data_IF_532369670587
#
_entry.id   IF_532369670587
#
_cell.length_a   1.000
_cell.length_b   1.000
_cell.length_c   1.000
_cell.angle_alpha   90.00
_cell.angle_beta   90.00
_cell.angle_gamma   90.00
#
_symmetry.space_group_name_H-M   'P 1'
#
loop_
_entity.id
_entity.type
_entity.pdbx_description
1 polymer ?
#
# COMPACT_ATOMS: atom_id res chain seq x y z
N UNK A 1 30.17 -28.95 32.45
CA UNK A 1 30.02 -28.17 30.73
C UNK A 1 29.52 -29.28 29.88
N UNK A 2 28.35 -29.01 29.81
CA UNK A 2 27.67 -29.52 28.33
C UNK A 2 27.62 -28.34 27.55
N UNK A 3 28.05 -28.65 26.42
CA UNK A 3 27.99 -27.76 25.19
C UNK A 3 26.60 -27.98 24.39
N UNK A 4 25.27 -27.24 24.55
CA UNK A 4 24.46 -27.38 23.47
C UNK A 4 24.79 -26.94 22.23
N UNK A 5 25.01 -27.32 21.53
CA UNK A 5 25.02 -27.03 20.07
C UNK A 5 23.22 -26.19 19.45
N UNK A 6 22.97 -25.61 19.46
CA UNK A 6 21.82 -24.80 19.35
C UNK A 6 22.08 -24.77 16.92
N UNK A 7 21.42 -25.79 17.21
CA UNK A 7 20.86 -26.08 15.49
C UNK A 7 20.30 -24.92 15.10
N UNK A 8 20.66 -23.96 14.53
CA UNK A 8 19.24 -22.62 13.91
C UNK A 8 18.81 -23.80 12.86
N UNK A 9 17.59 -23.90 13.09
CA UNK A 9 16.55 -23.88 12.18
C UNK A 9 15.68 -22.94 11.39
N UNK A 10 16.98 -22.29 10.13
CA UNK A 10 16.16 -21.56 9.21
C UNK A 10 14.77 -21.83 8.96
N UNK A 11 13.92 -21.21 9.55
CA UNK A 11 12.66 -21.40 9.31
C UNK A 11 12.41 -20.22 8.04
N UNK A 12 13.07 -20.70 6.31
CA UNK A 12 12.74 -19.67 5.39
C UNK A 12 10.83 -20.91 5.15
N UNK A 13 10.30 -20.08 5.72
CA UNK A 13 8.95 -20.24 5.60
C UNK A 13 8.80 -19.77 4.18
N UNK A 14 8.54 -20.40 2.83
CA UNK A 14 8.07 -19.63 1.38
C UNK A 14 6.95 -18.62 1.74
N UNK A 15 7.29 -17.48 2.27
CA UNK A 15 5.95 -16.60 2.25
C UNK A 15 5.00 -17.04 0.30
N UNK A 16 3.82 -17.11 1.06
CA UNK A 16 2.89 -17.24 0.16
C UNK A 16 3.07 -15.94 -0.88
N UNK A 17 3.01 -16.36 -2.60
CA UNK A 17 3.35 -15.40 -3.28
C UNK A 17 1.81 -14.62 -2.77
N UNK A 18 2.05 -13.17 -2.59
CA UNK A 18 0.94 -11.75 -2.79
C UNK A 18 0.24 -11.95 -3.80
N UNK A 19 -1.35 -12.28 -3.66
CA UNK A 19 -2.36 -12.44 -4.42
C UNK A 19 -3.14 -11.15 -3.89
N UNK A 20 -3.45 -9.70 -4.88
CA UNK A 20 -3.88 -9.03 -3.98
C UNK A 20 -4.47 -8.28 -5.01
N UNK A 21 -5.48 -7.05 -4.43
CA UNK A 21 -6.57 -6.08 -5.16
C UNK A 21 -6.22 -5.17 -4.02
N UNK A 22 -6.29 -3.91 -4.23
CA UNK A 22 -6.69 -2.89 -3.40
C UNK A 22 -8.19 -2.42 -3.16
N UNK A 23 -8.43 -2.43 -1.96
CA UNK A 23 -10.30 -1.98 -1.23
C UNK A 23 -9.82 -0.70 -1.08
N UNK A 24 -10.36 0.57 -2.22
CA UNK A 24 -10.07 2.08 -1.81
C UNK A 24 -11.24 2.37 -1.18
N UNK A 25 -11.04 3.60 -0.88
CA UNK A 25 -12.04 4.18 -0.35
C UNK A 25 -11.90 5.42 0.61
N UNK A 26 -10.85 4.75 1.49
CA UNK A 26 -9.98 5.48 2.83
C UNK A 26 -9.03 7.15 2.45
N UNK A 27 -9.33 6.85 1.00
CA UNK A 27 -7.86 7.50 -0.23
C UNK A 27 -8.50 8.56 -0.66
N UNK A 28 -10.23 8.89 -0.91
CA UNK A 28 -11.05 9.31 -2.02
C UNK A 28 -10.66 10.80 -1.39
N UNK A 29 -10.04 11.58 -2.88
CA UNK A 29 -10.17 13.31 -2.44
C UNK A 29 -8.16 13.58 -1.89
N UNK A 30 -7.77 12.43 -1.31
CA UNK A 30 -6.29 12.83 -1.38
C UNK A 30 -5.79 13.06 -2.79
N UNK A 31 -5.11 14.17 -3.00
CA UNK A 31 -4.56 14.49 -4.14
C UNK A 31 -2.55 14.12 -3.98
N UNK A 32 -2.04 14.28 -5.19
CA UNK A 32 -0.69 14.06 -5.09
C UNK A 32 0.23 15.11 -4.42
N UNK A 33 -0.20 16.17 -3.88
CA UNK A 33 0.08 17.53 -3.26
C UNK A 33 0.15 16.65 -1.69
N UNK A 34 -0.52 16.02 -1.31
CA UNK A 34 -0.62 15.31 0.08
C UNK A 34 -1.85 15.41 1.41
N UNK A 35 -2.73 16.50 -0.20
CA UNK A 35 -3.72 16.91 0.25
C UNK A 35 -4.56 16.18 0.28
N UNK A 36 -5.52 15.61 1.95
CA UNK A 36 -6.42 14.35 1.87
C UNK A 36 -7.41 15.31 3.05
N UNK A 37 -8.80 15.99 1.46
CA UNK A 37 -9.79 16.26 2.37
C UNK A 37 -10.79 15.21 3.18
N UNK A 38 -11.26 15.54 4.04
CA UNK A 38 -11.23 14.28 5.45
C UNK A 38 -12.92 14.12 4.90
N UNK A 39 -13.52 15.22 4.62
CA UNK A 39 -14.98 15.24 3.86
C UNK A 39 -15.33 14.26 2.38
N UNK A 40 -14.00 13.96 1.60
CA UNK A 40 -14.35 12.74 0.56
C UNK A 40 -14.20 11.36 0.66
N UNK A 41 -13.47 10.89 2.51
CA UNK A 41 -13.73 9.93 2.73
C UNK A 41 -14.70 8.56 2.58
N UNK A 42 -14.72 7.99 1.81
CA UNK A 42 -16.06 6.71 1.50
C UNK A 42 -14.99 5.32 1.65
N UNK A 43 -15.36 5.36 3.33
CA UNK A 43 -14.52 3.73 3.83
C UNK A 43 -15.13 2.46 3.12
N UNK A 44 -14.72 1.65 2.52
CA UNK A 44 -15.24 0.31 1.65
C UNK A 44 -15.90 -0.54 2.26
N UNK A 45 -16.99 0.21 3.46
CA UNK A 45 -17.54 -0.94 4.14
C UNK A 45 -19.45 -0.40 4.00
N UNK A 46 -20.40 -1.05 3.62
CA UNK A 46 -21.93 -0.90 3.63
C UNK A 46 -22.21 -0.39 4.37
N UNK A 47 -21.94 -0.81 6.06
CA UNK A 47 -22.09 -0.08 7.24
C UNK A 47 -21.59 1.25 7.19
N UNK A 48 -20.52 1.36 6.26
CA UNK A 48 -20.06 2.82 7.14
C UNK A 48 -20.24 4.14 5.73
N UNK A 49 -21.42 3.40 4.58
CA UNK A 49 -22.09 4.32 3.67
C UNK A 49 -21.00 3.91 2.13
N UNK A 50 -20.15 3.32 2.80
CA UNK A 50 -19.15 3.10 1.56
C UNK A 50 -19.84 1.99 0.37
N UNK A 51 -18.93 1.39 -0.19
CA UNK A 51 -18.83 0.34 -1.28
C UNK A 51 -18.74 -1.25 -0.13
N UNK A 52 -19.76 -2.50 -0.78
CA UNK A 52 -19.49 -3.20 -0.13
C UNK A 52 -17.73 -4.26 0.01
N UNK A 53 -16.90 -3.47 0.56
CA UNK A 53 -15.51 -4.10 0.85
C UNK A 53 -15.47 -5.47 1.56
N UNK A 54 -16.32 -5.72 2.67
CA UNK A 54 -16.53 -6.66 3.01
C UNK A 54 -16.92 -8.08 2.02
N UNK A 55 -18.47 -7.38 1.70
CA UNK A 55 -18.54 -9.21 0.28
C UNK A 55 -17.48 -9.03 -0.85
N UNK A 56 -16.79 -8.16 -1.17
CA UNK A 56 -15.93 -8.44 -2.13
C UNK A 56 -14.56 -8.91 -1.71
N UNK A 57 -14.09 -8.64 -0.72
CA UNK A 57 -13.36 -9.13 -0.13
C UNK A 57 -13.61 -10.55 0.61
N UNK A 58 -14.16 -11.03 0.60
CA UNK A 58 -14.72 -12.96 1.05
C UNK A 58 -14.84 -13.11 -0.11
N UNK A 59 -15.62 -12.51 -1.68
CA UNK A 59 -15.33 -12.99 -2.69
C UNK A 59 -13.83 -13.27 -3.21
N UNK A 60 -12.89 -12.35 -3.02
CA UNK A 60 -11.77 -12.44 -3.72
C UNK A 60 -10.97 -13.62 -3.03
N UNK A 61 -11.33 -13.64 -1.65
CA UNK A 61 -10.89 -15.04 -0.82
C UNK A 61 -11.46 -16.18 -1.52
N UNK A 62 -12.32 -16.57 -1.46
CA UNK A 62 -13.41 -17.77 -1.05
C UNK A 62 -13.47 -18.37 -2.67
N UNK A 63 -13.31 -17.37 -3.69
CA UNK A 63 -14.10 -17.76 -5.33
C UNK A 63 -12.69 -17.99 -5.76
N UNK A 64 -11.33 -16.69 -5.64
CA UNK A 64 -10.14 -16.48 -6.78
C UNK A 64 -9.41 -16.69 -5.86
N UNK A 65 -9.11 -16.84 -4.36
CA UNK A 65 -7.97 -17.43 -3.81
C UNK A 65 -7.01 -16.19 -3.74
N UNK A 66 -7.28 -14.78 -3.47
CA UNK A 66 -6.67 -13.97 -3.18
C UNK A 66 -6.13 -13.86 -1.50
N UNK A 67 -5.07 -13.21 -1.14
CA UNK A 67 -4.44 -13.42 -0.37
C UNK A 67 -3.84 -12.49 0.52
N UNK A 68 -3.94 -11.04 -0.22
CA UNK A 68 -3.69 -9.64 0.26
C UNK A 68 -4.63 -8.73 -0.13
N UNK A 69 -5.03 -8.49 0.80
CA UNK A 69 -6.17 -6.88 0.12
C UNK A 69 -4.79 -5.62 1.08
N UNK A 70 -4.80 -4.82 0.11
CA UNK A 70 -3.97 -3.25 0.58
C UNK A 70 -5.31 -1.79 0.71
N UNK A 71 -5.63 -1.55 1.93
CA UNK A 71 -6.48 -0.66 2.18
C UNK A 71 -6.24 0.68 2.49
N UNK A 72 -6.49 1.69 1.10
CA UNK A 72 -5.24 3.22 1.47
C UNK A 72 -6.35 3.59 2.52
N UNK A 73 -5.66 4.53 3.10
CA UNK A 73 -6.50 5.70 4.35
C UNK A 73 -5.60 6.73 3.67
N UNK A 74 -6.08 7.78 3.85
CA UNK A 74 -5.16 9.55 4.18
C UNK A 74 -4.74 9.93 5.56
N UNK A 75 -3.45 10.39 6.06
CA UNK A 75 -3.07 10.40 7.23
C UNK A 75 -4.02 11.45 7.93
N UNK A 76 -4.34 12.45 7.36
CA UNK A 76 -5.26 13.33 7.76
C UNK A 76 -6.79 12.81 8.46
N UNK A 77 -7.02 11.64 7.54
CA UNK A 77 -8.40 11.37 8.09
C UNK A 77 -8.04 10.46 9.07
N UNK A 78 -6.97 10.10 9.82
CA UNK A 78 -6.66 8.83 10.97
C UNK A 78 -6.29 9.97 11.83
N UNK A 79 -5.51 11.02 11.94
CA UNK A 79 -5.39 12.16 12.92
C UNK A 79 -6.31 13.15 13.11
N UNK A 80 -7.43 13.27 12.20
CA UNK A 80 -8.68 14.51 12.26
C UNK A 80 -7.77 15.45 11.66
N UNK A 81 -6.92 15.58 11.00
CA UNK A 81 -5.92 16.64 10.76
C UNK A 81 -5.07 17.74 12.04
N UNK A 82 -5.14 16.53 13.16
CA UNK A 82 -3.80 17.17 13.98
C UNK A 82 -2.29 16.64 13.43
N UNK A 83 -1.92 17.02 12.75
CA UNK A 83 -0.23 16.90 12.57
C UNK A 83 0.90 16.16 13.79
N UNK A 84 0.92 15.17 13.81
CA UNK A 84 1.70 14.60 14.56
C UNK A 84 1.02 13.81 16.51
N UNK A 85 -0.44 14.59 16.49
CA UNK A 85 -1.73 14.16 17.15
C UNK A 85 -1.75 12.64 17.15
N UNK A 86 -2.44 12.30 18.53
CA UNK A 86 -2.79 10.86 18.47
C UNK A 86 -3.83 10.49 17.50
N UNK A 87 -3.68 9.34 17.02
CA UNK A 87 -5.21 8.58 16.42
C UNK A 87 -6.48 9.22 16.96
N UNK A 88 -7.04 9.66 15.93
CA UNK A 88 -8.60 10.16 15.92
C UNK A 88 -9.33 8.85 16.76
N UNK A 89 -10.05 9.09 17.64
CA UNK A 89 -10.54 7.54 18.19
C UNK A 89 -11.68 7.12 17.32
N UNK A 90 -12.19 8.09 16.34
CA UNK A 90 -13.72 7.67 15.68
C UNK A 90 -13.44 7.90 14.19
N UNK A 91 -12.67 8.31 13.58
CA UNK A 91 -12.15 8.58 12.11
C UNK A 91 -11.57 6.96 12.51
N UNK A 92 -10.05 6.75 13.21
CA UNK A 92 -9.52 5.81 13.18
C UNK A 92 -10.37 4.07 13.54
N UNK A 93 -11.82 4.31 14.55
CA UNK A 93 -11.94 3.69 15.16
C UNK A 93 -13.07 2.81 13.62
N UNK A 94 -13.48 3.93 12.60
CA UNK A 94 -14.05 3.53 11.27
C UNK A 94 -12.73 3.19 10.50
N UNK A 95 -11.49 3.54 10.20
CA UNK A 95 -10.48 2.54 9.90
C UNK A 95 -10.34 1.23 9.93
N UNK A 96 -10.23 0.92 11.60
CA UNK A 96 -9.93 -0.16 12.44
C UNK A 96 -11.16 -1.17 11.78
N UNK A 97 -12.40 -0.87 11.74
CA UNK A 97 -13.43 -2.12 11.43
C UNK A 97 -13.17 -2.63 9.84
N UNK A 98 -12.51 -1.52 9.09
CA UNK A 98 -12.34 -2.03 7.56
C UNK A 98 -11.06 -3.10 7.71
N UNK A 99 -10.27 -3.07 8.74
CA UNK A 99 -9.01 -3.75 8.61
C UNK A 99 -9.55 -5.00 9.77
N UNK A 100 -10.38 -4.96 10.29
CA UNK A 100 -11.08 -6.34 10.90
C UNK A 100 -11.41 -7.06 10.19
N UNK A 101 -12.09 -6.01 9.04
CA UNK A 101 -13.35 -7.36 8.08
C UNK A 101 -12.03 -7.93 7.39
N UNK A 102 -10.95 -7.26 6.79
CA UNK A 102 -10.07 -8.01 5.95
C UNK A 102 -9.15 -8.80 6.92
N UNK A 103 -8.77 -8.95 7.84
CA UNK A 103 -8.20 -9.87 8.59
C UNK A 103 -9.06 -11.23 8.77
N UNK A 104 -10.67 -10.86 9.38
CA UNK A 104 -11.56 -12.06 9.28
C UNK A 104 -11.68 -13.48 8.05
N UNK A 105 -11.23 -12.35 7.25
CA UNK A 105 -11.12 -13.50 5.72
C UNK A 105 -9.71 -14.03 5.86
N UNK A 106 -8.77 -13.57 6.52
CA UNK A 106 -7.55 -14.84 6.92
C UNK A 106 -6.26 -14.14 5.92
N UNK A 107 -6.70 -13.26 5.17
CA UNK A 107 -5.50 -12.88 4.01
C UNK A 107 -4.49 -11.71 4.88
N UNK A 108 -3.46 -11.38 4.01
CA UNK A 108 -3.45 -10.06 4.50
C UNK A 108 -3.65 -8.88 4.39
N UNK A 109 -3.37 -7.54 5.43
CA UNK A 109 -4.61 -6.13 5.68
C UNK A 109 -3.11 -5.56 5.15
N UNK A 110 -2.66 -4.58 4.60
CA UNK A 110 -1.62 -3.44 4.01
C UNK A 110 -2.32 -2.85 4.39
N UNK A 111 -1.85 -1.68 5.29
CA UNK A 111 -2.36 -0.41 5.37
C UNK A 111 -1.17 0.35 4.93
N UNK A 112 -2.06 1.07 3.94
CA UNK A 112 -1.28 2.37 3.20
C UNK A 112 -1.70 3.55 3.44
N UNK A 113 -0.42 4.04 3.96
CA UNK A 113 -0.51 5.74 4.04
C UNK A 113 -0.81 6.84 2.60
N UNK A 114 -1.75 6.79 2.29
CA UNK A 114 -2.11 7.00 1.08
C UNK A 114 -1.54 8.99 0.53
N UNK A 115 -0.20 9.27 0.73
CA UNK A 115 -0.46 10.95 1.40
C UNK A 115 1.06 11.05 0.17
N UNK A 116 1.72 10.22 -0.37
CA UNK A 116 2.83 11.14 -1.33
C UNK A 116 4.08 11.56 -0.75
N UNK A 117 4.43 11.19 0.18
CA UNK A 117 5.45 11.33 1.52
C UNK A 117 5.01 13.46 1.85
N UNK A 118 3.85 13.37 1.92
CA UNK A 118 3.75 15.06 1.94
C UNK A 118 2.44 15.13 2.90
N UNK A 119 2.08 16.32 3.45
CA UNK A 119 1.15 16.65 4.57
C UNK A 119 0.87 18.13 3.63
N UNK A 120 -0.40 18.40 2.72
CA UNK A 120 -0.35 19.79 2.48
C UNK A 120 0.25 20.39 1.58
N UNK A 121 1.02 19.65 0.99
CA UNK A 121 2.15 20.37 -0.32
C UNK A 121 3.54 19.94 0.63
N UNK A 122 3.28 20.12 1.81
CA UNK A 122 4.69 19.66 2.63
C UNK A 122 5.60 18.67 2.43
N UNK A 123 6.47 18.29 2.09
CA UNK A 123 7.61 16.80 2.28
C UNK A 123 8.02 16.57 3.77
N UNK A 124 7.76 15.31 3.99
CA UNK A 124 7.98 15.14 5.25
C UNK A 124 9.87 14.86 5.43
N UNK A 125 10.30 15.41 6.19
CA UNK A 125 11.85 15.92 6.62
C UNK A 125 12.43 16.04 5.67
N UNK A 126 11.74 17.17 4.88
CA UNK A 126 12.23 17.80 3.66
C UNK A 126 11.56 19.13 3.22
N UNK A 127 10.91 19.49 4.56
CA UNK A 127 10.13 21.18 4.77
C UNK A 127 8.67 20.94 4.85
N UNK A 128 7.85 19.78 5.12
CA UNK A 128 6.57 19.69 5.85
C UNK A 128 6.95 19.14 6.98
N UNK A 129 6.16 17.88 7.34
CA UNK A 129 6.02 17.79 8.47
C UNK A 129 7.56 17.71 9.04
N UNK A 130 7.95 16.88 9.96
CA UNK A 130 8.99 16.82 11.01
C UNK A 130 8.73 14.90 10.88
N UNK A 131 10.35 14.34 10.42
CA UNK A 131 10.07 13.13 10.80
C UNK A 131 9.38 12.05 12.15
N UNK A 132 9.68 13.02 13.09
CA UNK A 132 9.00 12.73 14.63
C UNK A 132 7.43 13.01 14.41
N UNK A 133 7.35 13.49 13.33
CA UNK A 133 5.10 13.62 13.54
C UNK A 133 4.96 12.44 12.45
N UNK A 134 5.52 11.99 11.78
CA UNK A 134 5.45 10.79 11.03
C UNK A 134 5.56 8.91 11.69
N UNK A 135 6.86 9.40 12.01
CA UNK A 135 6.65 8.55 13.62
C UNK A 135 6.06 8.04 14.29
N UNK A 136 5.08 9.25 15.02
CA UNK A 136 4.49 9.60 15.73
C UNK A 136 3.36 8.56 15.41
N UNK A 137 2.94 8.58 14.24
CA UNK A 137 1.98 7.92 13.76
C UNK A 137 2.00 6.51 13.34
N UNK A 138 3.17 6.22 12.75
CA UNK A 138 3.29 4.92 12.62
C UNK A 138 3.70 4.13 14.28
N UNK A 139 4.34 4.45 15.21
CA UNK A 139 4.21 4.04 16.25
C UNK A 139 2.98 3.69 16.89
N UNK A 140 2.20 4.74 16.47
CA UNK A 140 0.41 3.93 17.05
C UNK A 140 -0.44 3.05 16.27
N UNK A 141 0.25 3.05 15.26
CA UNK A 141 -0.27 2.29 14.12
C UNK A 141 0.25 0.58 14.56
N UNK A 142 1.76 0.86 14.82
CA UNK A 142 2.40 -0.81 15.27
C UNK A 142 2.19 -1.06 16.30
N UNK A 143 1.69 -0.22 17.71
CA UNK A 143 1.11 -0.63 18.82
C UNK A 143 -0.49 -0.98 19.05
N UNK A 144 -0.89 -0.28 17.67
CA UNK A 144 -2.38 -1.39 17.75
C UNK A 144 -1.94 -2.38 17.26
N UNK A 145 -1.62 -2.87 16.15
CA UNK A 145 -1.33 -4.23 15.19
C UNK A 145 -0.30 -5.26 15.59
N UNK A 146 0.51 -4.64 16.25
CA UNK A 146 1.65 -5.94 16.48
C UNK A 146 1.65 -7.19 16.43
N UNK A 147 0.31 -7.44 17.37
CA UNK A 147 0.12 -8.98 17.95
C UNK A 147 -0.80 -9.42 16.71
N UNK A 148 -0.77 -8.85 15.48
CA UNK A 148 -1.23 -9.62 14.15
C UNK A 148 -0.50 -9.33 13.33
N UNK A 149 0.28 -10.77 12.68
CA UNK A 149 1.00 -10.71 11.79
C UNK A 149 0.69 -11.36 10.41
N UNK A 150 -1.00 -10.66 9.97
CA UNK A 150 -1.25 -10.76 8.71
C UNK A 150 -1.42 -9.07 8.57
N UNK A 151 -1.24 -7.89 9.67
CA UNK A 151 -0.72 -6.96 8.95
C UNK A 151 0.43 -6.41 8.28
N UNK A 152 0.42 -5.69 7.61
CA UNK A 152 1.32 -5.41 6.55
C UNK A 152 1.26 -3.67 6.41
N UNK A 153 2.73 -3.20 6.44
CA UNK A 153 3.24 -1.36 6.82
C UNK A 153 3.38 -1.08 5.62
N UNK A 154 2.71 -0.58 4.88
CA UNK A 154 3.08 0.69 3.52
C UNK A 154 3.26 1.43 4.64
N UNK A 155 4.38 2.08 4.53
CA UNK A 155 5.04 3.13 4.99
C UNK A 155 4.28 5.03 4.31
N UNK A 156 4.14 4.19 2.76
CA UNK A 156 3.64 5.45 2.06
C UNK A 156 3.69 5.16 0.96
N UNK A 157 2.31 5.60 0.46
CA UNK A 157 1.97 6.07 -1.21
C UNK A 157 3.01 6.93 -2.20
N UNK A 158 3.69 6.31 -3.07
CA UNK A 158 3.85 6.96 -4.27
C UNK A 158 4.49 8.29 -3.80
N UNK A 159 5.67 8.31 -2.78
CA UNK A 159 6.66 9.48 -2.59
C UNK A 159 7.05 9.91 -3.94
N UNK A 160 7.20 11.33 -4.25
CA UNK A 160 7.76 11.95 -5.61
C UNK A 160 8.55 13.66 -5.60
N UNK A 161 9.42 14.02 -6.32
CA UNK A 161 10.19 15.24 -6.35
C UNK A 161 10.17 15.19 -5.09
N UNK A 162 11.63 14.28 -4.54
CA UNK A 162 12.14 14.59 -3.18
C UNK A 162 13.33 13.81 -3.53
N UNK A 163 14.39 14.64 -1.98
CA UNK A 163 15.57 13.90 -2.10
C UNK A 163 15.53 12.36 -1.50
N UNK A 164 15.46 11.45 -2.53
CA UNK A 164 15.61 9.92 -2.07
C UNK A 164 16.31 9.44 -0.65
N UNK A 165 17.50 10.15 -0.92
CA UNK A 165 18.57 9.66 0.74
C UNK A 165 18.09 10.43 2.12
N UNK A 166 17.60 11.37 1.92
CA UNK A 166 17.10 11.71 3.06
C UNK A 166 15.26 11.35 3.25
N UNK A 167 14.80 10.97 2.08
CA UNK A 167 13.40 9.80 2.08
C UNK A 167 13.98 8.64 2.47
N UNK A 168 14.96 7.67 2.54
CA UNK A 168 15.01 6.79 3.14
C UNK A 168 15.58 6.64 4.65
N UNK A 169 16.30 8.12 5.31
CA UNK A 169 16.71 8.23 6.08
C UNK A 169 14.98 8.69 7.19
N UNK A 170 14.69 9.12 6.44
CA UNK A 170 12.97 9.40 7.32
C UNK A 170 12.37 7.19 7.18
N UNK A 171 12.52 6.74 6.53
CA UNK A 171 12.14 5.39 6.21
C UNK A 171 12.86 4.67 7.60
N UNK A 172 14.01 4.58 7.50
CA UNK A 172 15.08 3.92 8.44
C UNK A 172 14.10 4.53 9.89
N UNK A 173 14.07 5.70 10.09
CA UNK A 173 13.51 5.97 11.50
C UNK A 173 12.29 5.38 11.76
N UNK A 174 11.24 5.10 10.47
CA UNK A 174 9.96 5.16 10.82
C UNK A 174 10.21 3.36 10.98
N UNK A 175 11.04 2.74 10.05
CA UNK A 175 11.32 0.69 10.45
C UNK A 175 11.76 0.78 11.80
N UNK A 176 12.35 1.77 12.78
CA UNK A 176 13.04 1.26 13.87
C UNK A 176 11.94 1.77 14.84
N UNK A 177 11.55 2.98 14.71
CA UNK A 177 9.96 2.73 15.40
C UNK A 177 9.19 1.77 15.37
N UNK A 178 8.38 1.48 14.47
CA UNK A 178 7.10 0.33 14.06
C UNK A 178 7.95 -1.38 14.52
N UNK A 179 9.16 -0.92 14.69
CA UNK A 179 9.68 -2.61 15.82
C UNK A 179 9.93 -2.30 17.21
N UNK A 180 10.31 -1.34 17.61
CA UNK A 180 10.42 -0.60 19.09
C UNK A 180 9.13 -0.73 19.11
N UNK A 181 7.93 -0.51 18.80
CA UNK A 181 6.51 -0.73 19.17
C UNK A 181 6.21 -2.31 19.44
N UNK A 182 7.07 -3.08 18.89
CA UNK A 182 6.56 -4.71 19.48
C UNK A 182 6.10 -5.39 17.95
N UNK A 183 6.04 -4.23 17.01
CA UNK A 183 5.65 -4.95 15.83
C UNK A 183 6.44 -5.95 15.06
N UNK A 184 7.07 -6.70 15.39
CA UNK A 184 8.64 -7.66 14.95
C UNK A 184 8.61 -8.55 13.99
N UNK A 185 6.86 -9.10 13.85
CA UNK A 185 6.60 -9.98 12.71
C UNK A 185 6.40 -9.40 11.22
N UNK A 186 5.54 -8.67 11.22
CA UNK A 186 5.49 -7.70 10.17
C UNK A 186 5.88 -7.52 8.91
N UNK A 187 5.44 -7.26 7.78
CA UNK A 187 5.87 -6.97 6.31
C UNK A 187 5.76 -5.30 6.56
N UNK A 188 7.24 -4.78 6.78
CA UNK A 188 7.25 -3.25 5.91
C UNK A 188 7.81 -3.10 4.48
N UNK A 189 6.90 -2.16 3.95
CA UNK A 189 7.08 -2.03 2.97
C UNK A 189 7.52 -0.54 2.29
N UNK A 190 8.81 -0.50 2.03
CA UNK A 190 9.70 0.58 1.75
C UNK A 190 9.79 1.41 0.21
N UNK A 191 8.75 2.32 0.17
CA UNK A 191 8.75 3.08 -1.17
C UNK A 191 10.03 4.20 -1.17
N UNK A 192 10.09 4.19 -2.63
CA UNK A 192 10.51 5.06 -3.88
C UNK A 192 10.04 6.40 -3.91
N UNK A 193 11.12 7.03 -4.74
CA UNK A 193 10.42 8.26 -5.43
C UNK A 193 10.42 8.05 -6.77
N UNK A 194 9.96 9.26 -7.59
CA UNK A 194 8.93 9.00 -8.82
C UNK A 194 7.97 8.16 -8.54
N UNK A 195 6.72 8.17 -7.71
CA UNK A 195 5.54 7.46 -7.47
C UNK A 195 5.75 5.92 -7.60
N UNK A 196 6.74 5.84 -6.58
CA UNK A 196 7.23 4.03 -6.68
C UNK A 196 7.67 3.19 -8.05
N UNK A 197 7.92 3.71 -9.22
CA UNK A 197 7.71 3.55 -10.37
C UNK A 197 8.74 2.35 -10.90
N UNK A 198 7.96 1.14 -11.03
CA UNK A 198 9.51 0.03 -11.70
C UNK A 198 10.57 0.63 -12.39
N UNK A 199 10.18 1.38 -13.68
CA UNK A 199 11.04 2.46 -14.45
C UNK A 199 12.17 3.19 -13.74
N UNK A 200 12.11 4.04 -13.22
CA UNK A 200 12.54 4.50 -12.25
C UNK A 200 13.51 4.43 -10.91
N UNK A 201 12.79 3.08 -10.57
CA UNK A 201 12.81 3.19 -8.88
C UNK A 201 15.07 2.42 -9.44
N UNK A 202 15.44 1.88 -9.70
CA UNK A 202 16.99 1.56 -9.89
C UNK A 202 17.99 3.24 -10.38
N UNK A 203 17.28 3.53 -11.34
CA UNK A 203 18.58 4.88 -12.06
C UNK A 203 18.09 6.07 -11.51
N UNK A 204 16.57 6.36 -10.52
CA UNK A 204 16.79 7.14 -9.23
C UNK A 204 17.61 7.45 -8.09
N UNK A 205 18.28 6.20 -8.20
CA UNK A 205 18.97 5.75 -6.60
C UNK A 205 17.90 5.37 -5.39
N UNK A 206 16.66 5.33 -5.84
CA UNK A 206 15.63 4.88 -4.63
C UNK A 206 16.11 3.41 -4.58
N UNK A 207 16.23 2.50 -5.37
CA UNK A 207 16.45 1.05 -5.58
C UNK A 207 17.97 1.00 -3.89
N UNK A 208 18.96 1.86 -4.37
CA UNK A 208 20.10 1.55 -3.64
C UNK A 208 20.03 2.41 -2.41
N UNK A 209 19.00 3.43 -1.75
CA UNK A 209 19.21 4.07 -0.63
C UNK A 209 18.32 3.05 0.21
N UNK A 210 17.06 2.51 -0.50
CA UNK A 210 15.87 1.92 0.26
C UNK A 210 16.78 0.48 0.44
N UNK A 211 17.68 0.14 -0.05
CA UNK A 211 18.46 -1.85 0.11
C UNK A 211 19.28 -1.58 1.37
N UNK A 212 19.18 -0.26 1.62
CA UNK A 212 20.50 0.09 3.10
C UNK A 212 19.38 0.12 4.38
N UNK A 213 18.31 0.20 4.03
CA UNK A 213 17.37 0.39 5.28
C UNK A 213 17.33 -1.26 5.93
N UNK A 214 17.37 -1.04 7.38
CA UNK A 214 17.85 -2.06 8.00
C UNK A 214 16.68 -1.86 9.29
N UNK A 215 16.41 -3.20 9.73
CA UNK A 215 15.80 -3.42 11.38
C UNK A 215 17.03 -3.08 12.35
N UNK A 216 16.40 -2.95 13.67
CA UNK A 216 17.22 -2.51 14.49
C UNK A 216 18.82 -4.15 15.27
N UNK A 217 18.14 -4.56 14.45
CA UNK A 217 19.04 -5.78 14.78
C UNK A 217 20.45 -5.76 14.08
N UNK A 218 20.48 -4.98 12.53
CA UNK A 218 21.02 -4.82 11.34
C UNK A 218 20.46 -5.96 10.05
N UNK A 219 19.20 -6.72 10.28
CA UNK A 219 18.91 -7.38 9.21
C UNK A 219 18.17 -6.47 8.42
N UNK A 220 17.51 -7.35 7.31
CA UNK A 220 16.33 -6.59 6.54
C UNK A 220 15.00 -7.36 6.56
N UNK A 221 15.32 -8.41 7.27
CA UNK A 221 13.87 -9.37 7.23
C UNK A 221 12.64 -8.64 7.56
N UNK A 222 11.92 -9.13 6.42
CA UNK A 222 10.37 -8.62 6.47
C UNK A 222 10.40 -6.96 5.93
N UNK A 223 11.82 -6.62 5.93
CA UNK A 223 11.60 -4.97 4.51
C UNK A 223 11.81 -5.17 3.28
N UNK A 224 10.69 -4.99 2.66
CA UNK A 224 10.50 -5.38 1.12
C UNK A 224 10.19 -3.97 0.44
N UNK A 225 11.12 -3.69 -0.79
CA UNK A 225 10.67 -2.87 -1.77
C UNK A 225 9.69 -2.93 -2.55
N UNK A 226 8.92 -1.43 -2.38
CA UNK A 226 7.50 -1.12 -2.74
C UNK A 226 7.89 -0.82 -4.20
N UNK A 227 6.63 -1.12 -5.17
CA UNK A 227 6.61 -0.51 -6.48
C UNK A 227 5.93 -0.33 -7.18
N UNK A 228 5.19 0.68 -8.19
CA UNK A 228 4.54 0.64 -8.64
C UNK A 228 4.59 0.37 -10.12
N UNK A 229 3.97 0.19 -11.08
CA UNK A 229 3.69 0.36 -12.52
C UNK A 229 2.15 0.03 -13.32
N UNK A 230 2.10 1.39 -14.32
CA UNK A 230 0.83 1.35 -15.08
C UNK A 230 1.55 1.06 -16.67
N UNK A 231 0.40 0.80 -17.15
CA UNK A 231 0.48 0.64 -18.76
C UNK A 231 0.07 1.76 -19.98
N UNK A 232 -0.20 2.70 -18.93
CA UNK A 232 -0.70 4.00 -19.98
C UNK A 232 0.77 5.21 -20.40
N UNK A 233 0.33 6.09 -21.59
CA UNK A 233 1.28 6.56 -21.80
C UNK A 233 2.25 7.39 -20.82
N UNK A 234 2.03 8.08 -19.96
CA UNK A 234 2.46 8.76 -19.22
C UNK A 234 2.70 7.87 -17.54
N UNK A 235 2.28 6.54 -17.26
CA UNK A 235 2.37 5.80 -16.00
C UNK A 235 1.62 6.11 -15.27
N UNK A 236 0.26 6.85 -15.41
CA UNK A 236 -0.36 7.44 -14.52
C UNK A 236 -1.88 6.40 -14.38
N UNK A 237 -1.90 5.65 -15.00
CA UNK A 237 -3.00 4.85 -14.31
C UNK A 237 -4.62 5.73 -15.14
N UNK A 238 -4.56 6.55 -15.66
CA UNK A 238 -5.93 7.51 -15.95
C UNK A 238 -6.33 7.46 -17.17
N UNK A 239 -5.26 7.15 -17.98
CA UNK A 239 -6.14 6.63 -19.52
C UNK A 239 -6.47 5.19 -19.60
N UNK A 240 -7.62 5.12 -20.75
CA UNK A 240 -8.12 3.18 -21.16
C UNK A 240 -6.93 2.72 -21.61
N UNK A 241 -6.68 3.62 -22.56
CA UNK A 241 -5.66 2.66 -23.47
C UNK A 241 -4.36 2.27 -22.96
N UNK A 242 -3.57 1.11 -23.15
CA UNK A 242 -1.75 0.49 -22.74
C UNK A 242 -1.27 0.47 -24.10
N UNK A 243 0.17 0.94 -23.60
CA UNK A 243 0.98 1.39 -24.96
C UNK A 243 2.14 0.43 -24.46
N UNK A 244 2.75 -0.20 -23.07
CA UNK A 244 3.48 -1.17 -23.15
C UNK A 244 3.27 -2.28 -21.75
N UNK A 245 4.29 -3.20 -21.79
CA UNK A 245 3.74 -4.31 -20.96
C UNK A 245 4.63 -4.19 -19.84
N UNK A 246 5.65 -3.35 -19.93
CA UNK A 246 6.76 -3.08 -18.67
C UNK A 246 7.55 -3.69 -18.25
N UNK A 247 7.83 -4.98 -19.25
CA UNK A 247 8.34 -6.10 -18.73
C UNK A 247 9.73 -5.68 -18.35
N UNK A 248 10.69 -4.96 -19.35
CA UNK A 248 11.75 -4.95 -19.05
C UNK A 248 12.13 -3.61 -18.02
N UNK A 249 11.49 -2.99 -17.61
CA UNK A 249 11.35 -2.21 -16.71
C UNK A 249 11.44 -3.05 -15.37
N UNK A 250 10.31 -4.15 -15.18
CA UNK A 250 10.35 -5.35 -13.94
C UNK A 250 11.66 -5.86 -13.87
N UNK A 251 12.12 -6.52 -15.34
CA UNK A 251 13.32 -7.43 -15.19
C UNK A 251 14.75 -6.98 -14.41
N UNK A 252 14.47 -4.93 -15.11
CA UNK A 252 15.80 -4.09 -14.51
C UNK A 252 15.79 -4.27 -12.85
N UNK A 253 14.30 -4.08 -12.57
CA UNK A 253 14.03 -4.29 -10.78
C UNK A 253 14.63 -5.97 -10.55
N UNK A 254 13.70 -6.87 -10.99
CA UNK A 254 14.45 -8.24 -10.53
C UNK A 254 15.49 -8.51 -10.62
N UNK A 255 16.67 -7.45 -11.42
CA UNK A 255 17.95 -8.11 -11.67
C UNK A 255 18.76 -7.55 -10.14
N UNK A 256 18.01 -6.19 -10.00
CA UNK A 256 18.92 -5.76 -8.86
C UNK A 256 18.12 -6.19 -7.62
N UNK A 257 16.89 -6.51 -7.39
CA UNK A 257 16.81 -7.34 -6.40
C UNK A 257 17.43 -8.19 -5.95
N UNK A 258 17.77 -9.51 -6.80
CA UNK A 258 18.31 -10.67 -6.77
C UNK A 258 20.16 -10.48 -6.46
N UNK A 259 20.38 -9.18 -7.01
CA UNK A 259 21.89 -8.75 -6.89
C UNK A 259 22.14 -8.70 -5.46
N UNK A 260 21.12 -7.74 -4.73
CA UNK A 260 21.15 -7.01 -3.24
C UNK A 260 20.72 -8.49 -1.84
N UNK A 261 20.08 -9.62 -2.75
CA UNK A 261 19.46 -10.57 -1.89
C UNK A 261 18.13 -9.55 -1.26
N UNK A 262 17.45 -8.66 -2.21
CA UNK A 262 16.23 -8.07 -1.34
C UNK A 262 14.92 -8.56 -1.98
N UNK A 263 13.94 -8.48 -1.50
CA UNK A 263 12.45 -8.93 -2.30
C UNK A 263 11.79 -7.67 -2.76
N UNK A 264 11.01 -7.20 -3.59
CA UNK A 264 9.89 -6.40 -4.00
C UNK A 264 8.65 -7.02 -4.06
N UNK A 265 7.63 -6.13 -3.49
CA UNK A 265 6.03 -6.49 -3.84
C UNK A 265 5.25 -4.76 -4.53
N UNK A 266 4.79 -5.37 -5.61
CA UNK A 266 4.37 -4.64 -6.88
C UNK A 266 2.64 -4.07 -5.69
N UNK A 267 3.06 -2.95 -5.23
CA UNK A 267 2.03 -3.26 -4.49
C UNK A 267 0.31 -1.97 -5.11
N UNK A 268 0.81 -2.22 -6.40
CA UNK A 268 0.32 -0.73 -7.54
C UNK A 268 0.47 -1.09 -8.58
N UNK A 269 -0.69 -1.85 -9.39
CA UNK A 269 -0.52 -1.85 -10.97
C UNK A 269 -1.71 -2.30 -11.26
N UNK A 270 -2.15 -1.73 -12.21
CA UNK A 270 -3.81 -1.53 -13.24
C UNK A 270 -3.85 -1.05 -14.58
N UNK A 271 -4.81 -1.43 -15.35
CA UNK A 271 -4.91 -1.50 -16.69
C UNK A 271 -6.16 -1.32 -16.98
N UNK A 272 -6.97 -1.14 -18.05
CA UNK A 272 -8.27 -1.01 -18.37
C UNK A 272 -8.48 -1.87 -19.12
N UNK A 273 -10.29 -2.30 -19.48
CA UNK A 273 -10.49 -3.25 -20.27
C UNK A 273 -11.09 -2.62 -21.45
N UNK A 274 -9.72 -2.23 -22.16
CA UNK A 274 -9.53 -1.82 -23.80
C UNK A 274 -8.94 -3.19 -24.10
N UNK A 275 -9.09 -3.09 -25.31
CA UNK A 275 -8.32 -4.46 -25.95
C UNK A 275 -6.77 -4.18 -25.99
N UNK A 276 -6.41 -2.84 -26.37
CA UNK A 276 -5.16 -2.57 -26.10
C UNK A 276 -4.20 -3.37 -24.46
N UNK A 277 -5.18 -3.18 -23.74
CA UNK A 277 -4.48 -3.43 -22.06
C UNK A 277 -4.56 -5.04 -21.76
N UNK A 278 -5.24 -6.36 -22.33
CA UNK A 278 -5.29 -7.63 -22.16
C UNK A 278 -4.11 -8.15 -22.43
N UNK A 279 -3.37 -7.85 -23.85
CA UNK A 279 -2.01 -8.55 -24.00
C UNK A 279 -0.68 -7.87 -22.91
N UNK A 280 -1.01 -6.45 -22.99
CA UNK A 280 0.42 -6.08 -22.13
C UNK A 280 0.36 -6.70 -20.25
N UNK A 281 -0.67 -5.99 -20.08
CA UNK A 281 -1.16 -6.42 -18.73
C UNK A 281 -1.10 -7.53 -18.32
N UNK A 282 -1.39 -8.66 -18.92
CA UNK A 282 -1.26 -9.74 -18.88
C UNK A 282 0.43 -10.83 -18.65
N UNK A 283 0.93 -9.94 -19.66
CA UNK A 283 2.27 -10.48 -20.25
C UNK A 283 3.41 -9.79 -19.19
N UNK A 284 2.81 -8.45 -18.88
CA UNK A 284 3.58 -7.78 -17.38
C UNK A 284 3.45 -8.57 -16.08
N UNK A 285 1.77 -9.28 -15.95
CA UNK A 285 2.28 -9.74 -14.29
C UNK A 285 2.44 -11.34 -14.31
N UNK A 286 2.59 -12.30 -16.13
CA UNK A 286 2.97 -13.12 -16.21
C UNK A 286 5.05 -13.03 -16.08
N UNK A 287 5.37 -11.79 -16.36
CA UNK A 287 6.44 -11.75 -15.73
C UNK A 287 7.54 -11.56 -14.38
N UNK A 288 6.34 -11.13 -13.86
CA UNK A 288 6.41 -10.42 -12.31
C UNK A 288 6.06 -11.86 -11.51
N UNK A 289 5.26 -12.73 -12.14
CA UNK A 289 4.71 -13.95 -11.47
C UNK A 289 6.21 -15.11 -11.39
N UNK A 290 6.54 -14.90 -12.99
CA UNK A 290 7.23 -15.89 -12.93
C UNK A 290 9.25 -15.45 -12.36
N UNK A 291 8.96 -14.15 -11.73
CA UNK A 291 9.81 -14.14 -10.96
C UNK A 291 9.78 -13.96 -9.40
N UNK A 292 9.37 -14.79 -9.28
CA UNK A 292 9.22 -15.18 -7.64
C UNK A 292 10.16 -15.35 -6.71
N UNK A 293 11.07 -15.80 -7.24
CA UNK A 293 12.27 -15.65 -6.08
C UNK A 293 12.26 -14.13 -5.87
N UNK A 294 12.15 -13.12 -6.34
CA UNK A 294 12.28 -11.55 -5.71
C UNK A 294 11.00 -10.66 -5.65
N UNK A 295 9.94 -11.18 -6.50
CA UNK A 295 8.96 -10.39 -6.23
C UNK A 295 7.93 -11.43 -5.58
N UNK A 296 7.65 -10.84 -4.43
CA UNK A 296 6.57 -11.16 -3.61
C UNK A 296 5.14 -11.31 -3.84
N UNK A 297 4.93 -10.58 -4.88
CA UNK A 297 3.23 -10.45 -5.67
C UNK A 297 3.13 -9.50 -6.25
N UNK A 298 1.80 -9.51 -6.59
CA UNK A 298 0.90 -8.13 -6.83
C UNK A 298 -0.36 -7.90 -6.32
N UNK A 299 -0.31 -6.43 -6.47
CA UNK A 299 -1.60 -5.68 -5.63
C UNK A 299 -2.29 -5.10 -6.93
N UNK A 300 -3.41 -5.53 -7.49
CA UNK A 300 -4.29 -4.72 -8.65
C UNK A 300 -4.95 -3.63 -8.09
N UNK A 301 -4.59 -2.19 -8.73
CA UNK A 301 -5.53 -1.63 -8.95
C UNK A 301 -6.79 -1.31 -9.30
N UNK A 302 -8.51 -1.37 -9.09
CA UNK A 302 -8.75 -1.14 -7.70
C UNK A 302 -10.20 -1.78 -7.98
N UNK A 303 -10.31 -2.10 -6.86
CA UNK A 303 -12.04 -2.53 -6.22
C UNK A 303 -12.31 -1.52 -4.62
N UNK A 304 -13.18 -1.82 -4.05
CA UNK A 304 -13.89 -1.72 -2.82
C UNK A 304 -14.44 -0.51 -2.80
N UNK A 305 -14.77 1.05 -2.39
CA UNK A 305 -15.63 2.10 -3.26
C UNK A 305 -15.76 2.98 -4.65
N UNK A 306 -14.80 1.78 -5.31
CA UNK A 306 -14.61 1.82 -6.70
C UNK A 306 -16.19 1.35 -7.97
N UNK A 307 -16.96 1.99 -8.46
CA UNK A 307 -18.20 2.01 -8.78
C UNK A 307 -17.56 0.87 -10.33
N UNK A 308 -18.30 -0.14 -10.81
CA UNK A 308 -17.84 -0.99 -11.93
C UNK A 308 -17.48 -0.19 -13.08
N UNK A 309 -17.84 0.97 -13.40
CA UNK A 309 -17.28 1.73 -14.39
C UNK A 309 -16.13 2.79 -14.63
N UNK A 310 -15.40 2.84 -13.28
CA UNK A 310 -14.17 3.33 -12.79
C UNK A 310 -13.28 2.44 -13.69
N UNK A 311 -12.18 3.76 -14.35
CA UNK A 311 -11.67 3.47 -16.18
C UNK A 311 -10.70 2.19 -15.49
N UNK A 312 -9.92 1.99 -14.19
CA UNK A 312 -8.99 0.79 -13.94
C UNK A 312 -9.78 0.11 -12.64
N UNK A 313 -11.07 -0.45 -13.31
CA UNK A 313 -12.15 -1.20 -12.09
C UNK A 313 -11.83 -2.39 -11.84
N UNK A 314 -11.09 -3.00 -11.13
CA UNK A 314 -11.85 -4.43 -10.45
C UNK A 314 -12.87 -4.55 -9.47
N UNK A 315 -13.57 -4.26 -9.34
CA UNK A 315 -14.75 -3.95 -8.15
C UNK A 315 -15.45 -5.43 -9.05
N UNK A 316 -16.01 -5.78 -8.60
CA UNK A 316 -16.72 -7.59 -9.11
C UNK A 316 -18.61 -6.98 -8.84
N UNK A 317 -19.27 -7.15 -9.83
CA UNK A 317 -20.40 -7.06 -9.92
C UNK A 317 -21.19 -8.25 -9.00
N UNK A 318 -22.06 -7.16 -8.52
CA UNK A 318 -23.00 -7.75 -7.19
C UNK A 318 -23.74 -8.25 -7.48
N UNK A 319 -24.69 -9.50 -7.98
CA UNK A 319 -25.66 -10.28 -8.69
C UNK A 319 -26.26 -10.87 -6.87
N UNK A 320 -27.13 -10.54 -6.62
CA UNK A 320 -28.16 -11.35 -5.04
C UNK A 320 -27.04 -11.37 -4.05
N UNK A 321 -26.84 -12.59 -3.45
CA UNK A 321 -25.38 -12.50 -2.93
C UNK A 321 -24.34 -13.14 -3.23
N UNK A 322 -24.32 -13.22 -4.76
CA UNK A 322 -22.85 -13.15 -5.23
C UNK A 322 -22.43 -12.28 -5.86
N UNK A 323 -21.09 -12.30 -6.78
CA UNK A 323 -20.24 -11.58 -7.39
C UNK A 323 -19.58 -12.24 -8.16
N UNK A 324 -19.58 -11.58 -9.49
CA UNK A 324 -18.71 -11.72 -10.94
C UNK A 324 -17.76 -10.79 -10.80
N UNK A 325 -16.61 -11.25 -11.08
CA UNK A 325 -15.26 -10.49 -11.36
C UNK A 325 -15.78 -10.21 -13.10
N UNK A 326 -14.72 -8.78 -13.62
CA UNK A 326 -14.69 -8.70 -14.91
C UNK A 326 -13.80 -9.45 -15.77
N UNK A 327 -13.22 -9.36 -16.86
CA UNK A 327 -12.92 -10.08 -17.96
C UNK A 327 -11.34 -9.95 -17.47
N UNK A 328 -10.79 -8.43 -17.41
CA UNK A 328 -9.67 -8.32 -16.59
C UNK A 328 -9.12 -8.59 -15.57
N UNK A 329 -9.89 -8.76 -14.50
CA UNK A 329 -9.48 -9.33 -13.25
C UNK A 329 -9.28 -11.12 -13.77
N UNK A 330 -9.74 -11.28 -13.72
CA UNK A 330 -9.85 -13.07 -14.28
C UNK A 330 -8.71 -13.07 -15.34
N UNK A 331 -8.50 -12.37 -16.47
CA UNK A 331 -7.45 -13.05 -17.23
C UNK A 331 -6.29 -12.67 -17.10
N UNK A 332 -6.21 -11.52 -16.67
CA UNK A 332 -4.69 -10.97 -16.23
C UNK A 332 -4.12 -10.31 -14.82
N UNK A 333 -5.20 -10.86 -13.79
CA UNK A 333 -4.72 -11.09 -12.69
C UNK A 333 -4.91 -12.40 -12.26
N UNK A 334 -5.91 -12.80 -11.91
CA UNK A 334 -6.29 -14.81 -11.40
C UNK A 334 -5.47 -15.93 -12.38
N UNK A 335 -5.62 -15.38 -13.79
CA UNK A 335 -5.14 -16.43 -14.29
C UNK A 335 -3.66 -17.09 -14.71
N UNK A 336 -2.93 -15.34 -14.65
CA UNK A 336 -1.37 -15.00 -14.38
C UNK A 336 -0.85 -15.95 -13.33
N UNK A 337 -1.50 -15.66 -12.21
CA UNK A 337 -0.64 -16.95 -11.05
C UNK A 337 -0.54 -18.70 -11.66
N UNK A 338 -1.21 -18.50 -12.10
CA UNK A 338 -1.08 -20.40 -12.57
C UNK A 338 0.22 -20.68 -13.67
N UNK A 339 0.65 -19.77 -14.17
CA UNK A 339 2.10 -19.82 -14.65
C UNK A 339 3.35 -20.33 -13.86
N UNK A 340 2.95 -19.49 -12.51
CA UNK A 340 4.07 -20.11 -11.29
C UNK A 340 4.60 -21.09 -11.24
N UNK A 341 3.57 -22.27 -11.81
CA UNK A 341 3.74 -23.71 -11.12
C UNK A 341 4.79 -24.38 -12.73
N UNK A 342 5.13 -23.78 -13.43
CA UNK A 342 6.05 -23.97 -14.59
C UNK A 342 6.86 -24.08 -14.62
N UNK A 343 7.64 -22.96 -13.96
CA UNK A 343 8.84 -22.26 -13.18
C UNK A 343 9.79 -23.44 -12.47
N UNK A 344 10.41 -24.28 -13.33
CA UNK A 344 11.75 -25.26 -12.50
C UNK A 344 12.53 -23.88 -12.30
N UNK A 345 12.38 -23.91 -10.42
CA UNK A 345 14.03 -23.19 -10.44
C UNK A 345 15.14 -23.57 -10.67
N UNK A 346 16.25 -22.58 -11.53
CA UNK A 346 17.55 -23.29 -12.17
C UNK A 346 17.91 -23.41 -10.68
N UNK A 347 18.32 -24.80 -10.68
CA UNK A 347 19.32 -25.16 -9.93
C UNK A 347 20.48 -24.64 -9.33
N UNK A 348 20.93 -23.91 -8.34
CA UNK A 348 22.15 -23.36 -7.91
C UNK A 348 22.99 -24.08 -8.51
N UNK A 349 24.01 -24.00 -9.26
CA UNK A 349 25.31 -25.19 -9.32
C UNK A 349 26.18 -25.15 -7.84
N UNK A 350 26.18 -26.56 -7.57
CA UNK A 350 26.86 -26.85 -6.35
C UNK A 350 28.03 -26.47 -6.43
N UNK A 351 28.79 -25.57 -5.17
CA UNK A 351 29.83 -24.97 -5.22
C UNK A 351 31.07 -26.60 -5.35
N UNK A 352 31.59 -26.55 -6.28
CA UNK A 352 32.73 -27.57 -6.32
C UNK A 352 33.69 -27.68 -4.59
N UNK A 353 33.34 -29.11 -4.63
CA UNK A 353 33.78 -29.69 -3.36
C UNK A 353 35.59 -28.81 -3.03
N UNK A 354 35.46 -28.40 -1.39
CA UNK A 354 36.53 -28.05 -1.35
C UNK A 354 37.24 -28.89 -0.83
N UNK A 355 38.40 -28.60 -1.26
CA UNK A 355 39.71 -29.71 -1.05
C UNK A 355 40.06 -29.76 0.38
N UNK A 356 40.66 -31.08 1.26
CA UNK A 356 40.48 -30.88 2.38
C UNK A 356 42.02 -29.55 2.43
N UNK A 357 42.40 -28.71 3.45
CA UNK A 357 42.83 -27.99 4.23
C UNK A 357 44.14 -29.00 4.46
N UNK A 358 45.43 -29.39 3.95
CA UNK A 358 46.73 -29.82 4.93
C UNK A 358 47.35 -28.87 6.47
N UNK A 359 47.53 -29.69 7.37
CA UNK A 359 47.91 -29.27 8.73
C UNK A 359 49.00 -28.03 8.41
N UNK A 360 48.96 -27.24 9.80
CA UNK A 360 49.75 -26.24 9.57
C UNK A 360 51.10 -26.42 9.92
N UNK A 361 52.40 -26.24 9.37
CA UNK A 361 53.58 -26.31 9.60
C UNK A 361 54.40 -25.00 10.47
N UNK A 362 54.41 -25.75 11.72
CA UNK A 362 55.00 -25.00 12.53
C UNK A 362 56.15 -24.07 11.88
N UNK A 363 56.32 -22.95 11.34
CA UNK A 363 57.46 -21.87 11.61
C UNK A 363 58.37 -20.69 12.78
N UNK A 364 59.25 -20.92 13.17
CA UNK A 364 59.48 -20.00 14.39
C UNK A 364 59.89 -18.88 14.60
N UNK A 365 59.95 -18.01 14.78
CA UNK A 365 59.68 -16.49 15.20
C UNK A 365 60.80 -15.25 14.23
N UNK A 366 60.22 -14.59 13.50
CA UNK A 366 61.37 -13.37 13.40
C UNK A 366 61.06 -12.49 13.83
N UNK A 367 62.06 -11.48 13.87
CA UNK A 367 62.14 -10.20 14.80
C UNK A 367 61.46 -8.90 14.02
N UNK A 368 60.84 -8.26 15.12
CA UNK A 368 60.12 -6.93 15.14
C UNK A 368 61.43 -5.70 14.42
N UNK A 369 61.42 -4.81 13.47
CA UNK A 369 61.78 -3.83 13.41
C UNK A 369 61.25 -2.66 12.99
N UNK A 370 60.98 -1.25 13.88
CA UNK A 370 60.69 0.12 13.77
C UNK A 370 60.49 0.80 12.46
N UNK A 371 59.20 1.32 12.38
CA UNK A 371 59.02 2.41 11.79
C UNK A 371 59.66 3.61 12.05
N UNK A 372 60.58 4.45 11.25
CA UNK A 372 60.95 5.95 11.43
C UNK A 372 59.80 6.94 11.25
N UNK A 373 59.97 8.27 11.21
CA UNK A 373 58.68 9.09 11.41
C UNK A 373 59.17 10.16 10.30
N UNK A 374 57.82 11.02 10.03
CA UNK A 374 58.23 11.70 8.91
C UNK A 374 56.88 12.87 9.13
N UNK A 375 57.91 14.37 9.10
CA UNK A 375 57.05 15.54 9.72
C UNK A 375 56.43 16.20 8.73
N UNK A 376 55.70 17.13 8.65
CA UNK A 376 54.65 17.60 8.06
C UNK A 376 55.51 18.91 6.88
N UNK A 377 54.68 19.13 5.66
CA UNK A 377 55.33 20.60 4.98
C UNK A 377 53.75 20.94 4.57
N UNK A 378 53.86 22.33 5.56
CA UNK A 378 53.24 23.81 5.19
C UNK A 378 52.48 23.56 3.84
N UNK A 379 51.43 24.69 3.95
CA UNK A 379 50.39 25.53 2.82
C UNK A 379 51.18 26.34 2.30
N UNK A 380 50.44 27.42 1.11
CA UNK A 380 50.50 28.34 0.68
C UNK A 380 49.36 29.50 0.85
N UNK A 381 49.45 30.30 2.10
CA UNK A 381 48.09 31.37 1.97
C UNK A 381 49.07 32.91 0.88
N UNK A 382 48.49 33.31 0.04
CA UNK A 382 48.75 34.57 0.00
C UNK A 382 47.66 35.30 -1.10
N UNK A 383 47.22 36.68 -0.93
CA UNK A 383 46.01 36.93 -1.57
C UNK A 383 46.75 38.57 -2.08
N UNK A 384 46.38 39.41 -2.81
CA UNK A 384 44.92 39.93 -3.06
C UNK A 384 44.93 40.35 -4.58
N UNK A 385 44.72 40.68 -5.82
CA UNK A 385 45.07 41.59 -6.66
C UNK A 385 43.51 42.87 -7.15
N UNK A 386 43.12 43.55 -7.31
CA UNK A 386 42.04 44.36 -7.11
C UNK A 386 41.64 44.69 -8.79
N UNK A 387 40.55 45.80 -9.48
CA UNK A 387 40.30 46.62 -10.85
C UNK A 387 39.59 45.41 -11.91
N UNK A 388 38.66 45.54 -12.30
CA UNK A 388 37.55 46.81 -13.04
C UNK A 388 37.83 46.72 -14.14
N UNK A 389 36.84 46.39 -15.48
CA UNK A 389 35.55 46.86 -15.90
C UNK A 389 35.36 46.28 -16.88
N UNK A 390 33.81 46.54 -17.34
CA UNK A 390 33.10 46.10 -18.37
C UNK A 390 33.00 44.54 -19.05
N UNK A 391 32.11 43.93 -18.93
CA UNK A 391 30.68 44.33 -19.80
C UNK A 391 30.35 43.46 -20.76
N UNK A 392 29.00 43.28 -20.87
CA UNK A 392 27.84 42.20 -22.12
C UNK A 392 28.27 40.80 -21.94
N UNK A 393 26.72 40.93 -21.20
CA UNK A 393 25.86 39.50 -20.91
C UNK A 393 25.39 39.01 -22.10
N UNK A 394 25.26 37.55 -22.66
CA UNK A 394 24.42 36.85 -23.09
C UNK A 394 22.91 36.43 -22.47
N UNK A 395 21.65 36.02 -23.74
CA UNK A 395 20.78 36.17 -22.79
C UNK A 395 20.24 34.77 -21.87
N UNK A 396 19.54 34.93 -21.12
CA UNK A 396 18.83 34.12 -20.13
C UNK A 396 17.52 34.18 -21.39
N UNK A 397 16.96 33.06 -22.05
CA UNK A 397 15.86 32.78 -23.04
C UNK A 397 14.98 31.69 -22.10
N UNK A 398 14.51 32.62 -20.73
CA UNK A 398 13.24 31.57 -20.19
C UNK A 398 12.02 31.60 -21.03
N UNK A 399 11.42 30.60 -21.47
CA UNK A 399 10.13 30.39 -22.02
C UNK A 399 9.42 30.51 -20.88
N UNK A 400 8.45 31.33 -20.58
CA UNK A 400 7.21 31.10 -19.77
C UNK A 400 6.36 30.78 -20.62
N UNK A 401 5.62 29.83 -20.49
CA UNK A 401 4.75 29.25 -21.30
C UNK A 401 3.38 29.79 -20.37
N UNK A 402 2.18 30.52 -20.36
CA UNK A 402 1.50 30.91 -19.71
C UNK A 402 0.16 29.58 -20.13
N UNK A 403 -0.04 29.26 -18.98
CA UNK A 403 -1.17 27.99 -18.73
C UNK A 403 -2.07 28.49 -17.86
N UNK A 404 -3.05 29.80 -18.53
CA UNK A 404 -4.54 29.79 -18.34
C UNK A 404 -5.32 29.06 -18.72
N UNK A 405 -5.91 28.28 -17.94
CA UNK A 405 -6.80 27.51 -18.32
C UNK A 405 -8.33 28.40 -17.48
N UNK A 406 -9.00 29.02 -18.31
CA UNK A 406 -10.08 29.77 -17.53
C UNK A 406 -11.01 28.28 -17.80
N UNK A 407 -11.83 27.98 -16.68
CA UNK A 407 -13.03 27.13 -17.21
C UNK A 407 -13.96 27.83 -17.75
N UNK A 408 -14.76 28.02 -18.75
CA UNK A 408 -15.91 28.70 -19.72
C UNK A 408 -16.86 27.85 -18.03
N UNK A 409 -17.72 28.40 -17.77
CA UNK A 409 -18.94 27.35 -17.06
C UNK A 409 -20.30 28.16 -18.34
N UNK A 410 -20.71 27.16 -18.98
CA UNK A 410 -21.52 27.62 -20.55
C UNK A 410 -22.24 26.31 -21.04
N UNK A 411 -23.27 25.16 -20.22
CA UNK A 411 -24.14 25.17 -20.90
C UNK A 411 -25.17 24.63 -19.48
N UNK A 412 -27.08 24.49 -20.07
CA UNK A 412 -27.65 24.54 -19.15
C UNK A 412 -28.91 23.54 -18.29
N UNK A 413 -28.29 23.98 -17.16
CA UNK A 413 -29.59 23.29 -15.99
C UNK A 413 -31.14 23.07 -17.06
N UNK A 414 -31.64 22.09 -16.80
CA UNK A 414 -33.10 21.95 -17.07
C UNK A 414 -33.93 22.61 -16.02
N UNK A 415 -35.11 23.19 -16.16
CA UNK A 415 -35.89 24.16 -15.53
C UNK A 415 -36.88 23.41 -14.57
N UNK A 416 -36.81 23.99 -13.15
CA UNK A 416 -37.54 23.17 -11.93
C UNK A 416 -38.92 23.80 -12.59
N UNK A 417 -40.06 23.28 -12.02
CA UNK A 417 -41.23 23.54 -12.33
C UNK A 417 -41.45 24.43 -10.94
N UNK A 418 -41.80 25.96 -11.31
CA UNK A 418 -42.45 26.54 -10.50
C UNK A 418 -44.15 26.65 -10.50
N UNK A 419 -44.49 26.39 -9.73
CA UNK A 419 -45.90 26.50 -9.00
C UNK A 419 -46.54 27.75 -7.83
N UNK A 420 -47.37 28.61 -8.13
CA UNK A 420 -47.43 29.77 -7.05
C UNK A 420 -48.28 29.20 -5.67
N UNK A 421 -47.44 29.79 -5.01
CA UNK A 421 -47.64 29.41 -3.44
C UNK A 421 -48.76 30.65 -3.33
N UNK A 422 -49.51 30.65 -2.77
CA UNK A 422 -50.47 31.84 -1.79
C UNK A 422 -50.70 31.18 -0.55
N UNK A 423 -50.46 32.08 0.14
CA UNK A 423 -50.74 32.21 1.84
C UNK A 423 -51.85 32.96 1.86
N UNK A 424 -52.74 32.48 2.48
CA UNK A 424 -54.13 32.69 3.63
C UNK A 424 -54.85 31.61 4.37
N UNK A 425 -54.92 32.05 5.72
CA UNK A 425 -55.58 31.75 6.63
C UNK A 425 -56.60 31.67 6.35
N UNK A 426 -57.60 30.33 7.27
CA UNK A 426 -58.12 30.88 8.37
C UNK A 426 -59.22 29.11 9.16
N UNK A 427 -59.02 29.23 10.39
CA UNK A 427 -59.46 28.19 11.01
C UNK A 427 -61.20 27.55 11.26
N UNK A 428 -61.72 26.39 11.17
CA UNK A 428 -62.74 25.88 12.31
C UNK A 428 -63.16 24.65 12.28
N UNK A 429 -63.17 24.16 13.23
CA UNK A 429 -64.12 23.45 14.28
C UNK A 429 -64.49 21.56 13.63
N UNK A 430 -65.01 20.50 13.90
CA UNK A 430 -65.12 19.19 13.99
C UNK A 430 -66.52 19.65 14.60
N UNK A 431 -67.22 17.99 13.70
CA UNK A 431 -67.36 16.79 14.91
C UNK A 431 -67.38 15.77 14.48
N UNK A 432 -67.30 14.68 15.44
CA UNK A 432 -68.35 13.27 15.75
C UNK A 432 -68.15 12.10 14.49
N UNK A 433 -67.95 11.15 15.21
CA UNK A 433 -67.91 9.67 14.03
C UNK A 433 -69.99 9.34 15.25
N UNK A 434 -70.06 8.02 14.77
CA UNK A 434 -70.06 6.96 15.95
C UNK A 434 -69.60 5.46 15.49
N UNK A 435 -68.43 4.66 16.40
CA UNK A 435 -68.95 3.53 17.33
C UNK A 435 -70.38 2.25 16.84
N UNK A 436 -69.94 1.19 17.26
CA UNK A 436 -69.44 0.51 17.94
C UNK A 436 -69.64 -1.15 17.95
N UNK A 437 -68.69 -2.35 18.45
CA UNK A 437 -68.87 -3.29 19.03
C UNK A 437 -69.37 -4.02 18.12
N UNK A 438 -68.39 -5.86 18.97
CA UNK A 438 -68.46 -6.48 20.00
C UNK A 438 -68.39 -7.98 20.26
N UNK A 439 -67.64 -9.11 20.51
CA UNK A 439 -67.64 -9.23 21.70
C UNK A 439 -66.60 -10.86 21.90
N UNK A 440 -66.06 -10.50 23.11
CA UNK A 440 -65.21 -11.42 23.85
C UNK A 440 -66.72 -12.62 24.33
N UNK A 441 -65.73 -13.79 24.28
CA UNK A 441 -65.86 -14.90 25.62
C UNK A 441 -64.35 -15.97 25.96
N UNK A 442 -64.25 -15.93 27.30
CA UNK A 442 -63.39 -16.90 27.15
C UNK A 442 -63.63 -17.74 28.11
N UNK A 443 -62.89 -18.88 29.13
CA UNK A 443 -62.92 -19.37 29.96
C UNK A 443 -63.18 -21.46 29.74
N UNK A 444 -62.94 -22.35 29.62
CA UNK A 444 -62.46 -22.98 30.82
C UNK A 444 -61.44 -24.51 30.29
N UNK A 445 -60.41 -24.74 30.47
CA UNK A 445 -59.86 -25.34 31.63
C UNK A 445 -59.83 -26.91 31.74
N UNK A 446 -59.12 -28.02 31.50
CA UNK A 446 -58.78 -29.22 32.29
C UNK A 446 -57.50 -29.96 31.79
N UNK A 447 -57.10 -30.20 32.97
CA UNK A 447 -55.70 -31.53 33.24
C UNK A 447 -55.87 -32.63 32.00
N UNK A 448 -54.91 -33.39 32.12
CA UNK A 448 -54.37 -34.84 32.07
C UNK A 448 -53.14 -35.04 31.36
N UNK A 449 -52.26 -35.55 31.18
CA UNK A 449 -51.28 -36.56 32.39
C UNK A 449 -50.10 -37.20 31.70
N UNK A 450 -49.04 -36.95 32.35
CA UNK A 450 -47.89 -37.82 32.59
C UNK A 450 -47.50 -39.01 32.09
N UNK A 451 -45.69 -38.97 31.42
CA UNK A 451 -45.27 -40.23 31.69
C UNK A 451 -44.15 -40.18 30.61
N UNK A 452 -42.62 -40.13 30.15
CA UNK A 452 -41.86 -40.67 30.79
C UNK A 452 -41.37 -42.01 30.47
N UNK A 453 -39.66 -41.64 30.26
CA UNK A 453 -38.99 -42.56 30.29
C UNK A 453 -38.51 -43.14 29.00
N UNK A 454 -37.36 -43.76 28.33
CA UNK A 454 -35.54 -43.56 28.87
C UNK A 454 -34.94 -43.86 27.62
N UNK A 455 -33.61 -43.35 27.21
CA UNK A 455 -32.59 -43.92 27.40
C UNK A 455 -32.06 -45.36 26.91
N UNK A 456 -31.63 -45.28 26.70
CA UNK A 456 -30.03 -45.70 26.22
C UNK A 456 -29.51 -46.79 24.82
N UNK A 457 -27.77 -46.04 24.51
CA UNK A 457 -26.50 -47.04 24.86
C UNK A 457 -26.11 -46.55 23.37
N UNK A 458 -24.45 -46.33 23.39
CA UNK A 458 -23.50 -46.04 24.08
C UNK A 458 -22.81 -45.20 23.24
#
# INVERSE_FOLDING_TARGET
MVSRTLTLLGFAATAAVARGVAISGGDFGCEISGNCPIGRVQLPLSSLGGGDGEGQMNHFVNDDKLNMFRLPIGWQFLVNNQLGGPLNPNNFGRYDQVVQKCLATGAYCMIDIHNFARWNGGIIGQGGPTDDQFVSLWTQLAQKYKDNDKVVFELMNEPHDLDVKLWAATCQKVVTAIRQAGATSQMILLPGTNFNSAEFLVSSGSAEALAAVTNPDGTTDGLIIDVHKYLDEDNSGTHKTCVSNNVESFRTVAEFLRAKGRKGLVSETGASSDASCFTDFCAQNTFINQNSDVFIGLVGWAAGSFGTDYVLSLTPKKSGNGYTDNELMKQCILETWNTEQNVTTPSTPSAPPSTPALPPTTLAPTTRSKPAPVSPTVAPTLAPISSGEEGIMPPTTVLTIPTTLVVDPSTPTPPVPSGPRRNGTTTTAAPAGPTAAGSRVEVVGSLLGLCLMAALFT
#
